data_IF_241694143741
#
_entry.id   IF_241694143741
#
_cell.length_a   1.000
_cell.length_b   1.000
_cell.length_c   1.000
_cell.angle_alpha   90.00
_cell.angle_beta   90.00
_cell.angle_gamma   90.00
#
_symmetry.space_group_name_H-M   'P 1'
#
loop_
_entity.id
_entity.type
_entity.pdbx_description
1 polymer ?
#
# COMPACT_ATOMS: atom_id res chain seq x y z
N UNK A 1 -6.68 23.16 14.37
CA UNK A 1 -6.56 22.81 12.97
C UNK A 1 -7.74 22.20 12.72
N UNK A 2 -8.61 23.06 11.98
CA UNK A 2 -10.32 22.65 11.80
C UNK A 2 -10.24 22.16 10.46
N UNK A 3 -10.65 20.65 10.31
CA UNK A 3 -10.85 20.49 8.67
C UNK A 3 -12.13 20.61 8.32
N UNK A 4 -11.87 21.18 7.08
CA UNK A 4 -13.05 21.54 6.21
C UNK A 4 -13.65 21.00 5.58
N UNK A 5 -14.63 20.31 5.84
CA UNK A 5 -15.92 18.92 5.51
C UNK A 5 -16.24 18.81 3.93
N UNK A 6 -15.79 20.44 3.23
CA UNK A 6 -15.89 20.46 1.91
C UNK A 6 -14.36 19.55 1.42
N UNK A 7 -13.22 19.81 1.51
CA UNK A 7 -12.39 19.62 0.99
C UNK A 7 -12.06 18.09 0.59
N UNK A 8 -12.06 17.28 -0.38
CA UNK A 8 -12.38 15.94 -0.87
C UNK A 8 -10.97 15.38 0.03
N UNK A 9 -10.94 14.20 1.28
CA UNK A 9 -9.74 14.10 2.30
C UNK A 9 -8.68 13.71 0.65
N UNK A 10 -7.71 14.14 0.85
CA UNK A 10 -6.69 13.55 0.36
C UNK A 10 -6.46 11.87 0.34
N UNK A 11 -6.74 11.54 -0.48
CA UNK A 11 -7.31 10.03 -0.52
C UNK A 11 -5.78 9.11 -0.93
N UNK A 12 -4.52 8.92 0.08
CA UNK A 12 -3.11 8.27 -0.24
C UNK A 12 -3.56 6.48 -0.45
N UNK A 13 -3.51 5.85 -1.80
CA UNK A 13 -3.07 4.86 -1.73
C UNK A 13 -1.39 4.47 -1.65
N UNK A 14 -1.37 3.17 -0.87
CA UNK A 14 -0.13 2.53 -0.84
C UNK A 14 0.11 1.43 -1.57
N UNK A 15 0.73 1.23 -2.29
CA UNK A 15 1.17 0.13 -3.00
C UNK A 15 2.41 -0.25 -2.98
N UNK A 16 2.12 -1.62 -2.06
CA UNK A 16 3.65 -2.31 -2.79
C UNK A 16 3.83 -3.62 -3.57
N UNK A 17 5.03 -3.16 -4.06
CA UNK A 17 5.66 -4.34 -5.48
C UNK A 17 6.20 -5.35 -4.99
N UNK A 18 5.41 -6.43 -5.15
CA UNK A 18 6.25 -7.49 -5.18
C UNK A 18 7.15 -8.27 -3.94
N UNK A 19 6.09 -8.12 -2.68
CA UNK A 19 5.94 -8.22 -0.97
C UNK A 19 6.48 -9.50 -1.31
N UNK A 20 8.08 -9.93 -0.77
CA UNK A 20 8.41 -11.15 -1.00
C UNK A 20 8.42 -12.17 0.54
N UNK A 21 7.87 -11.12 1.76
CA UNK A 21 7.46 -11.93 3.25
C UNK A 21 6.39 -11.78 3.65
N UNK A 22 4.91 -12.47 3.67
CA UNK A 22 3.84 -12.31 4.36
C UNK A 22 3.78 -11.86 5.65
N UNK A 23 4.80 -11.32 6.36
CA UNK A 23 4.38 -10.82 7.68
C UNK A 23 4.80 -9.13 7.20
N UNK A 24 4.87 -8.76 6.15
CA UNK A 24 5.76 -7.35 5.88
C UNK A 24 4.69 -6.83 5.22
N UNK A 25 3.29 -7.56 4.60
CA UNK A 25 1.81 -6.79 4.35
C UNK A 25 0.81 -6.81 5.57
N UNK A 26 1.37 -7.60 6.54
CA UNK A 26 0.73 -7.54 7.86
C UNK A 26 1.22 -6.04 8.56
N UNK A 27 2.78 -6.10 9.05
CA UNK A 27 3.50 -5.26 9.03
C UNK A 27 2.98 -3.81 8.79
N UNK A 28 3.13 -3.89 7.37
CA UNK A 28 2.58 -2.41 6.50
C UNK A 28 1.03 -2.12 6.69
N UNK A 29 0.37 -3.10 6.67
CA UNK A 29 -1.27 -2.66 7.11
C UNK A 29 -1.46 -1.88 8.23
N UNK A 30 -0.81 -2.78 9.50
CA UNK A 30 -0.50 -1.80 10.67
C UNK A 30 -0.24 -0.65 10.99
N UNK A 31 0.94 -0.34 10.10
CA UNK A 31 1.51 1.24 10.07
C UNK A 31 0.66 1.89 9.49
N UNK A 32 -0.08 1.71 8.47
CA UNK A 32 -1.32 2.42 7.62
C UNK A 32 -2.76 2.37 8.38
N UNK A 33 -3.12 1.71 9.07
CA UNK A 33 -4.16 2.11 10.13
C UNK A 33 -3.96 2.77 11.62
N UNK A 34 -2.54 2.62 11.80
CA UNK A 34 -2.05 3.48 13.19
C UNK A 34 -2.14 4.96 12.58
N UNK A 35 -1.55 5.12 11.13
CA UNK A 35 -1.26 6.74 10.43
C UNK A 35 -2.89 6.86 10.33
N UNK A 36 -3.84 6.34 9.77
CA UNK A 36 -5.07 7.02 9.63
C UNK A 36 -5.40 6.81 8.09
N UNK A 37 -4.53 6.07 8.04
CA UNK A 37 -4.91 5.48 6.25
C UNK A 37 -5.33 4.00 6.00
N UNK A 38 -6.33 3.63 4.90
CA UNK A 38 -6.81 2.29 5.15
C UNK A 38 -6.41 1.71 3.83
N UNK A 39 -6.24 2.21 2.60
CA UNK A 39 -5.69 1.82 1.16
C UNK A 39 -4.62 1.11 0.91
N UNK A 40 -4.34 -0.07 0.74
CA UNK A 40 -3.20 -0.61 0.28
C UNK A 40 -3.76 -1.67 -0.62
N UNK A 41 -3.07 -1.94 -1.61
CA UNK A 41 -2.82 -2.48 -2.78
C UNK A 41 -1.08 -2.94 -2.89
N UNK A 42 -1.39 -4.32 -3.49
CA UNK A 42 -0.40 -5.43 -3.44
C UNK A 42 0.11 -5.48 -5.26
N UNK A 43 0.99 -5.41 -5.48
CA UNK A 43 1.54 -5.60 -7.23
C UNK A 43 2.39 -6.92 -7.27
N UNK A 44 1.55 -8.36 -7.44
CA UNK A 44 2.11 -9.47 -7.76
C UNK A 44 3.06 -9.60 -6.20
N UNK A 45 2.08 -10.15 -5.08
CA UNK A 45 2.97 -10.34 -3.91
C UNK A 45 3.43 -11.63 -4.55
N UNK A 46 4.31 -12.51 -3.55
CA UNK A 46 4.58 -13.27 -3.76
C UNK A 46 3.93 -15.10 -3.95
N UNK A 47 2.90 -14.35 -2.69
CA UNK A 47 1.40 -15.68 -2.67
C UNK A 47 0.47 -14.67 -3.26
N UNK A 48 -0.36 -15.43 -4.18
CA UNK A 48 -1.93 -14.74 -4.55
C UNK A 48 -2.62 -15.09 -3.31
N UNK A 49 -2.84 -15.56 -2.23
CA UNK A 49 -3.09 -15.79 -0.91
C UNK A 49 -2.55 -15.03 0.31
N UNK A 50 -1.79 -14.39 0.17
CA UNK A 50 -0.83 -13.42 1.29
C UNK A 50 -1.85 -12.91 1.95
N UNK A 51 -2.98 -11.95 1.81
CA UNK A 51 -4.09 -11.69 2.76
C UNK A 51 -5.01 -12.43 3.73
N UNK A 52 -4.63 -14.03 3.45
CA UNK A 52 -5.07 -14.79 4.11
C UNK A 52 -4.13 -15.57 5.23
N UNK A 53 -2.81 -15.07 5.05
CA UNK A 53 -1.94 -16.15 5.51
C UNK A 53 -1.49 -15.91 6.97
N UNK A 54 -1.44 -17.09 7.79
CA UNK A 54 -1.69 -16.84 9.06
C UNK A 54 -0.63 -15.57 9.96
N UNK A 55 0.58 -15.59 9.12
CA UNK A 55 1.72 -15.07 9.63
C UNK A 55 1.41 -12.92 9.31
N UNK A 56 0.29 -12.80 8.52
CA UNK A 56 0.20 -11.84 7.92
C UNK A 56 -0.46 -11.18 8.47
N UNK A 57 -1.94 -12.25 8.75
CA UNK A 57 -3.00 -11.84 9.93
C UNK A 57 -1.90 -11.07 11.66
N UNK A 58 -1.72 -11.97 11.94
CA UNK A 58 -0.78 -12.12 13.14
C UNK A 58 0.30 -10.81 13.29
N UNK A 59 0.91 -10.51 12.30
CA UNK A 59 1.60 -8.93 12.13
C UNK A 59 0.58 -8.25 11.79
N UNK A 60 -0.37 -8.08 11.54
CA UNK A 60 -1.53 -6.85 11.31
C UNK A 60 -1.95 -6.17 12.71
N UNK A 61 -1.84 -6.80 13.60
CA UNK A 61 -1.97 -6.86 14.76
C UNK A 61 -3.39 -5.87 15.05
N UNK A 62 -4.42 -6.04 14.56
CA UNK A 62 -5.65 -5.23 14.49
C UNK A 62 -6.07 -4.44 13.60
N UNK A 63 -5.31 -4.68 12.51
CA UNK A 63 -5.33 -3.64 10.99
C UNK A 63 -6.05 -4.43 10.21
N UNK A 64 -6.95 -5.63 10.61
CA UNK A 64 -7.62 -6.65 9.58
C UNK A 64 -8.39 -6.18 8.70
N UNK A 65 -8.95 -4.80 8.75
CA UNK A 65 -9.90 -3.75 8.14
C UNK A 65 -9.18 -3.28 6.86
N UNK A 66 -8.13 -3.20 7.04
CA UNK A 66 -6.95 -2.38 6.12
C UNK A 66 -6.70 -4.02 5.10
N UNK A 67 -6.23 -4.75 5.48
CA UNK A 67 -6.18 -6.19 4.73
C UNK A 67 -7.51 -6.56 4.08
N UNK A 68 -8.67 -6.20 4.54
CA UNK A 68 -10.10 -6.89 4.14
C UNK A 68 -10.64 -5.61 3.40
N UNK A 69 -9.69 -4.36 2.80
CA UNK A 69 -9.82 -3.28 1.54
C UNK A 69 -8.81 -3.76 0.77
N UNK A 70 -7.84 -4.27 1.30
CA UNK A 70 -6.60 -4.46 0.33
C UNK A 70 -7.31 -5.16 -0.72
N UNK A 71 -6.52 -4.81 -2.21
CA UNK A 71 -6.46 -5.09 -3.59
C UNK A 71 -5.18 -5.61 -4.10
N UNK A 72 -5.11 -6.85 -4.68
CA UNK A 72 -3.72 -7.71 -5.07
C UNK A 72 -4.36 -7.06 -6.86
N UNK A 73 -3.55 -6.91 -7.34
CA UNK A 73 -3.31 -6.69 -9.02
C UNK A 73 -2.07 -7.20 -9.70
N UNK A 74 -2.19 -7.68 -11.08
CA UNK A 74 -1.23 -7.97 -11.41
C UNK A 74 -0.25 -6.71 -11.85
N UNK A 75 -0.47 -5.71 -12.13
CA UNK A 75 0.37 -5.04 -13.38
C UNK A 75 0.43 -3.30 -11.92
N UNK A 76 1.85 -2.97 -11.99
CA UNK A 76 1.88 -1.18 -11.67
C UNK A 76 0.57 -0.55 -12.47
N UNK A 77 0.35 -0.26 -13.08
CA UNK A 77 -0.61 0.45 -14.02
C UNK A 77 -2.15 0.02 -13.08
N UNK A 78 -2.54 -1.13 -13.26
CA UNK A 78 -3.99 -1.05 -12.63
C UNK A 78 -3.51 -0.74 -10.72
N UNK A 79 -2.56 -0.67 -10.38
CA UNK A 79 -2.55 0.03 -8.67
C UNK A 79 -2.07 1.27 -8.78
N UNK A 80 -1.94 2.20 -10.25
CA UNK A 80 -2.05 3.56 -10.38
C UNK A 80 -3.08 4.14 -11.05
N UNK A 81 -3.83 3.37 -11.37
CA UNK A 81 -4.98 3.98 -12.13
C UNK A 81 -5.83 4.72 -11.10
N UNK A 82 -6.22 6.16 -12.10
CA UNK A 82 -6.58 7.43 -11.63
C UNK A 82 -5.91 8.17 -10.61
N UNK A 83 -4.52 7.84 -10.66
CA UNK A 83 -3.25 8.51 -9.95
C UNK A 83 -2.79 9.93 -10.28
N UNK A 84 -3.05 11.17 -10.26
CA UNK A 84 -2.50 12.20 -10.80
C UNK A 84 -0.67 12.86 -10.13
N UNK A 85 -0.57 11.95 -8.74
CA UNK A 85 0.67 12.20 -8.15
C UNK A 85 1.00 10.95 -7.70
N UNK A 86 2.55 10.56 -7.92
CA UNK A 86 3.04 9.78 -7.42
C UNK A 86 4.22 10.15 -6.69
N UNK A 87 4.60 9.41 -5.55
CA UNK A 87 6.21 9.21 -4.71
C UNK A 87 6.61 7.99 -4.78
N UNK A 88 7.73 7.43 -5.82
CA UNK A 88 8.46 6.37 -5.51
C UNK A 88 9.50 6.96 -4.22
N UNK A 89 9.65 5.40 -2.91
CA UNK A 89 10.71 5.09 -2.52
C UNK A 89 11.40 4.11 -2.63
N UNK A 90 13.09 5.12 -2.29
CA UNK A 90 13.94 4.01 -3.10
C UNK A 90 15.49 4.14 -1.39
N UNK A 91 15.69 3.55 -1.53
CA UNK A 91 16.98 3.33 -0.56
C UNK A 91 18.29 4.74 -0.72
N UNK A 92 18.59 4.49 -2.16
CA UNK A 92 19.49 5.41 -2.79
C UNK A 92 18.60 6.29 -3.79
N UNK A 93 19.13 7.70 -4.15
CA UNK A 93 17.88 8.25 -5.28
C UNK A 93 18.49 7.31 -6.19
N UNK A 94 17.88 7.53 -7.36
CA UNK A 94 17.82 6.82 -8.63
C UNK A 94 17.88 8.06 -9.58
N UNK A 95 18.66 7.82 -10.61
CA UNK A 95 18.62 8.46 -11.61
C UNK A 95 17.36 8.22 -12.57
N UNK A 96 16.25 8.81 -12.23
CA UNK A 96 14.96 8.66 -13.60
C UNK A 96 14.82 9.84 -14.32
N UNK A 97 15.86 10.73 -14.60
CA UNK A 97 16.28 11.51 -15.82
C UNK A 97 15.79 10.89 -17.17
N UNK A 98 15.90 11.99 -18.29
CA UNK A 98 15.78 11.33 -19.40
C UNK A 98 17.34 10.98 -19.69
N UNK A 99 17.72 10.17 -21.10
CA UNK A 99 19.29 10.00 -20.91
C UNK A 99 20.19 11.45 -21.14
N UNK A 100 21.01 12.13 -20.58
CA UNK A 100 22.18 12.89 -20.85
C UNK A 100 22.67 12.78 -22.21
#
# INVERSE_FOLDING_TARGET
>A
MQTDPSRPGFRTRFVLIQTSHAGNVGAAARALKVMGFDELVLVQPRWANVLRRQETIERASGANDVLDKARIVETLDEALEGMTHLCATAMTPRDFGPPT
#
